data_IF_220577305461
#
_entry.id   IF_220577305461
#
_cell.length_a   1.000
_cell.length_b   1.000
_cell.length_c   1.000
_cell.angle_alpha   90.00
_cell.angle_beta   90.00
_cell.angle_gamma   90.00
#
_symmetry.space_group_name_H-M   'P 1'
#
loop_
_entity.id
_entity.type
_entity.pdbx_description
1 polymer ?
#
# COMPACT_ATOMS: atom_id res chain seq x y z
N UNK A 1 -22.28 -0.29 -11.82
CA UNK A 1 -21.14 0.22 -10.39
C UNK A 1 -21.98 -0.91 -9.10
N UNK A 2 -21.83 -1.22 -8.67
CA UNK A 2 -22.14 -2.13 -7.30
C UNK A 2 -22.90 -0.84 -6.01
N UNK A 3 -23.61 -1.09 -6.00
CA UNK A 3 -24.52 0.52 -5.11
C UNK A 3 -23.63 0.31 -3.35
N UNK A 4 -22.85 -0.89 -3.36
CA UNK A 4 -23.03 -1.57 -1.62
C UNK A 4 -21.61 -0.92 -1.83
N UNK A 5 -20.88 -0.64 -2.26
CA UNK A 5 -18.86 -1.10 -2.41
C UNK A 5 -18.61 0.54 -2.39
N UNK A 6 -17.56 1.06 -1.55
CA UNK A 6 -16.13 1.75 -1.72
C UNK A 6 -16.55 2.41 -0.31
N UNK A 7 -15.59 3.48 -0.44
CA UNK A 7 -15.49 4.58 0.92
C UNK A 7 -16.75 5.09 1.40
N UNK A 8 -17.47 6.23 0.37
CA UNK A 8 -18.64 6.60 0.59
C UNK A 8 -20.07 5.85 1.18
N UNK A 9 -19.76 4.59 0.36
CA UNK A 9 -20.79 4.23 1.00
C UNK A 9 -20.77 3.30 2.84
N UNK A 10 -19.25 2.86 2.81
CA UNK A 10 -19.11 2.59 4.32
C UNK A 10 -19.32 3.69 5.01
N UNK A 11 -19.03 4.96 4.96
CA UNK A 11 -18.49 6.23 5.74
C UNK A 11 -20.24 6.38 6.31
N UNK A 12 -21.03 6.30 5.17
CA UNK A 12 -22.66 6.95 5.46
C UNK A 12 -23.27 5.57 6.26
N UNK A 13 -22.99 4.29 5.90
CA UNK A 13 -23.13 3.43 6.64
C UNK A 13 -23.10 3.43 8.49
N UNK A 14 -21.40 4.35 8.80
CA UNK A 14 -21.59 4.67 9.82
C UNK A 14 -21.74 5.70 10.41
N UNK A 15 -22.40 6.75 10.02
CA UNK A 15 -23.76 7.60 10.36
C UNK A 15 -25.16 6.58 10.48
N UNK A 16 -25.47 5.89 9.99
CA UNK A 16 -26.83 4.88 9.88
C UNK A 16 -26.92 4.42 10.63
N UNK A 17 -25.69 3.61 11.06
CA UNK A 17 -25.67 2.69 12.43
C UNK A 17 -25.47 3.00 13.47
N UNK A 18 -24.24 4.44 13.80
CA UNK A 18 -24.20 5.28 14.64
C UNK A 18 -25.55 5.68 15.36
N UNK A 19 -26.41 6.47 14.74
CA UNK A 19 -28.09 6.64 15.18
C UNK A 19 -28.78 5.48 15.27
N UNK A 20 -28.38 4.36 14.98
CA UNK A 20 -29.58 3.07 15.42
C UNK A 20 -28.88 2.95 16.80
N UNK A 21 -27.15 2.31 16.90
CA UNK A 21 -26.87 2.48 18.11
C UNK A 21 -26.72 3.23 19.59
N UNK A 22 -27.03 5.17 19.15
CA UNK A 22 -27.42 5.86 19.79
C UNK A 22 -28.86 5.65 20.49
N UNK A 23 -29.34 5.34 19.60
CA UNK A 23 -31.37 4.79 20.15
C UNK A 23 -31.77 3.48 21.07
N UNK A 24 -31.03 2.40 20.44
CA UNK A 24 -31.39 1.23 21.31
C UNK A 24 -29.70 0.24 21.90
N UNK A 25 -28.81 1.00 21.31
CA UNK A 25 -27.76 0.32 21.76
C UNK A 25 -27.86 -1.36 21.83
N UNK A 26 -28.53 -1.73 21.02
CA UNK A 26 -28.88 -3.28 20.73
C UNK A 26 -27.11 -3.92 20.15
N UNK A 27 -27.30 -5.05 20.37
CA UNK A 27 -26.03 -6.04 19.62
C UNK A 27 -25.39 -5.87 18.24
N UNK A 28 -26.95 -5.87 17.37
CA UNK A 28 -26.90 -6.11 15.81
C UNK A 28 -26.73 -4.29 15.68
N UNK A 29 -27.24 -3.27 15.62
CA UNK A 29 -26.45 -1.95 15.50
C UNK A 29 -24.87 -1.94 16.12
N UNK A 30 -24.62 -2.39 17.20
CA UNK A 30 -23.28 -2.08 17.82
C UNK A 30 -22.27 -2.76 16.77
N UNK A 31 -22.69 -4.31 16.41
CA UNK A 31 -21.96 -4.92 15.65
C UNK A 31 -21.69 -4.36 14.16
N UNK A 32 -23.02 -4.05 13.77
CA UNK A 32 -22.92 -3.66 12.26
C UNK A 32 -21.86 -2.30 11.85
N UNK A 33 -22.15 -0.97 13.48
CA UNK A 33 -21.40 0.05 13.12
C UNK A 33 -19.63 -0.05 13.55
N UNK A 34 -19.56 -1.25 13.86
CA UNK A 34 -18.13 -1.82 14.30
C UNK A 34 -17.35 -2.43 12.82
N UNK A 35 -18.59 -3.27 12.46
CA UNK A 35 -18.24 -3.24 11.05
C UNK A 35 -17.63 -2.86 9.94
N UNK A 36 -18.82 -1.54 9.75
CA UNK A 36 -18.63 -0.23 9.22
C UNK A 36 -17.61 0.74 9.88
N UNK A 37 -17.35 0.81 10.33
CA UNK A 37 -15.56 0.99 10.93
C UNK A 37 -14.34 0.77 10.51
N UNK A 38 -14.63 -0.26 11.20
CA UNK A 38 -13.75 -1.68 10.19
C UNK A 38 -13.29 -1.30 9.21
N UNK A 39 -14.54 -1.40 8.07
CA UNK A 39 -14.20 -1.22 6.48
C UNK A 39 -13.89 -0.03 6.35
N UNK A 40 -13.99 1.11 6.20
CA UNK A 40 -13.50 2.46 6.39
C UNK A 40 -11.84 2.59 6.59
N UNK A 41 -11.40 2.06 7.43
CA UNK A 41 -10.19 1.91 8.28
C UNK A 41 -9.42 0.84 7.25
N UNK A 42 -9.81 0.02 7.19
CA UNK A 42 -9.10 -1.33 6.07
C UNK A 42 -8.93 -0.15 4.69
N UNK A 43 -9.91 0.12 4.26
CA UNK A 43 -10.02 0.89 2.75
C UNK A 43 -9.01 2.40 2.91
N UNK A 44 -9.04 3.24 3.97
CA UNK A 44 -7.97 3.85 4.71
C UNK A 44 -6.38 3.37 4.74
N UNK A 45 -6.15 2.41 5.44
CA UNK A 45 -5.01 1.74 4.95
C UNK A 45 -4.51 1.14 4.05
N UNK A 46 -5.35 0.77 2.80
CA UNK A 46 -4.70 0.61 1.42
C UNK A 46 -4.78 1.88 0.42
N UNK A 47 -5.50 3.04 0.42
CA UNK A 47 -6.18 4.36 -0.10
C UNK A 47 -4.75 4.93 0.32
N UNK A 48 -4.41 5.27 1.55
CA UNK A 48 -3.18 6.00 1.84
C UNK A 48 -2.17 5.43 1.11
N UNK A 49 -1.38 4.33 0.48
CA UNK A 49 -0.33 3.74 -0.24
C UNK A 49 -0.68 4.51 -1.65
N UNK A 50 -1.74 4.89 -2.19
CA UNK A 50 -1.94 5.54 -3.63
C UNK A 50 -1.99 6.71 -3.27
N UNK A 51 -3.00 7.49 -2.72
CA UNK A 51 -3.06 8.56 -2.50
C UNK A 51 -2.35 9.17 -1.12
N UNK A 52 -1.29 10.09 -1.19
CA UNK A 52 -0.46 10.82 0.07
C UNK A 52 -1.45 11.70 0.83
N UNK A 53 -2.67 11.77 0.50
CA UNK A 53 -3.49 13.28 1.06
C UNK A 53 -3.35 12.71 2.79
N UNK A 54 -3.47 13.92 3.59
CA UNK A 54 -3.24 13.73 4.58
C UNK A 54 -4.52 13.18 5.52
N UNK A 55 -5.71 13.75 4.78
CA UNK A 55 -6.98 13.51 5.37
C UNK A 55 -7.57 12.22 5.03
N UNK A 56 -6.07 10.94 4.91
CA UNK A 56 -6.58 9.30 5.26
C UNK A 56 -6.49 9.47 6.20
N UNK A 57 -5.43 10.08 6.95
CA UNK A 57 -5.32 9.82 8.44
C UNK A 57 -5.76 10.65 9.46
N UNK A 58 -6.38 11.51 9.00
CA UNK A 58 -7.31 12.34 9.74
C UNK A 58 -8.91 11.56 9.68
N UNK A 59 -9.35 10.59 8.67
CA UNK A 59 -10.29 9.82 8.33
C UNK A 59 -10.47 8.67 9.71
N UNK A 60 -8.83 8.19 9.72
CA UNK A 60 -8.60 7.07 10.45
C UNK A 60 -8.49 7.40 11.99
N UNK A 61 -8.24 8.86 12.29
CA UNK A 61 -8.18 9.03 13.55
C UNK A 61 -9.06 9.40 14.12
N UNK A 62 -10.62 10.19 13.45
CA UNK A 62 -11.63 10.21 13.86
C UNK A 62 -12.86 8.90 14.51
N UNK A 63 -12.50 8.38 13.44
CA UNK A 63 -13.07 6.36 13.78
C UNK A 63 -12.19 5.93 15.03
N UNK A 64 -10.85 6.11 14.98
CA UNK A 64 -10.50 5.39 16.31
C UNK A 64 -10.75 5.02 17.76
N UNK A 65 -10.94 5.45 17.69
CA UNK A 65 -11.42 6.03 19.75
C UNK A 65 -12.88 4.66 19.56
N UNK A 66 -13.88 5.50 19.22
CA UNK A 66 -15.33 5.03 18.70
C UNK A 66 -15.07 3.37 18.22
N UNK A 67 -13.93 3.39 17.36
CA UNK A 67 -14.16 1.66 17.24
C UNK A 67 -13.50 0.62 18.23
N UNK A 68 -12.52 1.17 18.57
CA UNK A 68 -11.75 0.68 20.33
C UNK A 68 -12.34 0.59 21.28
N UNK A 69 -13.13 1.26 21.82
CA UNK A 69 -14.37 1.23 22.46
C UNK A 69 -15.21 0.13 22.28
N UNK A 70 -15.93 -0.05 21.01
CA UNK A 70 -16.86 -0.76 20.17
C UNK A 70 -16.27 -2.78 20.40
N UNK A 71 -14.91 -2.15 20.14
CA UNK A 71 -14.03 -3.52 20.15
C UNK A 71 -13.79 -4.02 21.77
N UNK A 72 -13.96 -3.26 22.65
CA UNK A 72 -13.54 -4.04 23.87
C UNK A 72 -14.73 -4.74 24.60
N UNK A 73 -15.88 -3.88 24.50
CA UNK A 73 -17.12 -4.76 23.86
C UNK A 73 -17.12 -5.90 23.43
N UNK A 74 -16.87 -6.08 22.21
CA UNK A 74 -17.06 -7.11 21.67
C UNK A 74 -16.23 -8.21 21.71
N UNK A 75 -15.13 -7.83 22.63
CA UNK A 75 -13.77 -8.89 22.88
C UNK A 75 -14.06 -9.45 24.09
N UNK A 76 -15.37 -9.28 24.80
CA UNK A 76 -16.00 -9.41 26.30
C UNK A 76 -16.82 -10.71 25.61
N UNK A 77 -17.76 -9.99 24.91
CA UNK A 77 -18.83 -11.10 24.49
C UNK A 77 -18.06 -12.20 23.24
N UNK A 78 -16.99 -12.50 22.82
CA UNK A 78 -16.24 -13.52 22.27
C UNK A 78 -16.06 -13.96 23.18
N UNK A 79 -15.70 -13.89 24.44
CA UNK A 79 -15.19 -14.66 25.75
C UNK A 79 -16.28 -15.42 26.44
N UNK A 80 -17.17 -14.84 26.72
CA UNK A 80 -18.66 -15.18 26.98
C UNK A 80 -19.20 -16.50 26.37
N UNK A 81 -19.21 -16.25 24.91
CA UNK A 81 -19.51 -17.56 24.09
C UNK A 81 -18.62 -18.39 24.01
N UNK A 82 -17.35 -18.57 24.40
CA UNK A 82 -16.48 -19.44 24.75
C UNK A 82 -16.46 -20.36 26.06
N UNK A 83 -17.10 -19.44 27.08
CA UNK A 83 -17.40 -19.24 28.40
C UNK A 83 -18.64 -20.62 28.41
N UNK A 84 -19.41 -20.35 27.47
CA UNK A 84 -20.88 -20.97 27.52
C UNK A 84 -20.32 -22.41 26.97
N UNK A 85 -19.22 -22.35 26.14
CA UNK A 85 -19.52 -23.85 24.97
C UNK A 85 -18.68 -24.90 25.63
N UNK A 86 -17.24 -23.97 26.53
CA UNK A 86 -16.46 -25.16 27.19
C UNK A 86 -17.23 -25.29 28.58
N UNK A 87 -17.34 -24.23 29.11
CA UNK A 87 -18.02 -24.66 30.87
C UNK A 87 -19.39 -25.59 31.62
N UNK A 88 -19.58 -26.23 32.28
CA UNK A 88 -20.62 -27.16 32.70
C UNK A 88 -21.46 -25.90 33.31
N UNK A 89 -22.55 -26.18 33.96
CA UNK A 89 -23.42 -25.43 35.03
C UNK A 89 -23.20 -25.14 35.97
N UNK A 90 -22.41 -26.28 36.94
CA UNK A 90 -21.62 -26.73 37.81
C UNK A 90 -19.96 -25.87 38.14
N UNK A 91 -19.48 -25.90 37.12
CA UNK A 91 -18.18 -25.02 36.95
C UNK A 91 -17.80 -24.39 37.72
N UNK A 92 -16.92 -24.17 38.53
CA UNK A 92 -16.00 -23.08 39.30
C UNK A 92 -15.63 -22.29 38.86
N UNK A 93 -14.77 -22.36 37.37
CA UNK A 93 -14.01 -21.54 36.40
C UNK A 93 -14.97 -20.74 36.07
N UNK A 94 -15.95 -21.25 35.29
CA UNK A 94 -16.72 -21.12 34.28
C UNK A 94 -17.63 -19.29 35.36
N UNK A 95 -17.70 -19.89 36.64
CA UNK A 95 -18.38 -19.10 36.96
C UNK A 95 -17.71 -17.85 37.73
N UNK A 96 -16.17 -18.09 38.11
CA UNK A 96 -15.06 -17.04 38.10
C UNK A 96 -14.48 -16.29 37.13
N UNK A 97 -15.00 -16.83 35.47
CA UNK A 97 -14.94 -15.75 34.69
C UNK A 97 -15.95 -15.34 34.08
N UNK A 98 -16.66 -15.92 34.42
CA UNK A 98 -18.19 -15.10 34.08
C UNK A 98 -18.69 -13.57 35.20
N UNK A 99 -17.78 -14.04 36.68
CA UNK A 99 -18.09 -12.88 37.23
C UNK A 99 -16.93 -11.66 37.01
N UNK A 100 -15.93 -11.81 36.41
CA UNK A 100 -14.33 -11.22 35.81
C UNK A 100 -15.66 -10.16 34.33
N UNK A 101 -15.90 -11.24 33.55
CA UNK A 101 -16.87 -10.53 32.33
C UNK A 101 -17.58 -9.61 32.64
N UNK A 102 -18.42 -10.06 33.32
CA UNK A 102 -19.69 -9.13 33.53
C UNK A 102 -19.37 -8.04 34.04
N UNK A 103 -18.03 -8.19 35.23
CA UNK A 103 -17.76 -6.92 35.69
C UNK A 103 -17.26 -5.97 34.41
N UNK A 104 -16.52 -6.38 33.52
CA UNK A 104 -16.01 -5.60 32.48
C UNK A 104 -16.80 -5.10 31.25
N UNK A 105 -18.18 -6.07 31.11
CA UNK A 105 -19.07 -5.60 29.95
C UNK A 105 -19.63 -4.54 30.27
N UNK A 106 -20.38 -4.31 31.91
CA UNK A 106 -20.99 -3.07 32.07
C UNK A 106 -19.89 -1.57 31.53
N UNK A 107 -18.38 -2.06 32.26
CA UNK A 107 -17.93 -0.68 31.87
C UNK A 107 -17.69 -0.18 30.50
N UNK A 108 -17.37 -1.42 29.77
CA UNK A 108 -17.13 -1.23 28.11
C UNK A 108 -17.96 -1.05 27.86
N UNK A 109 -19.44 -1.40 28.00
CA UNK A 109 -20.63 -0.95 27.23
C UNK A 109 -21.31 0.74 27.73
N UNK A 110 -20.62 1.28 29.53
CA UNK A 110 -20.84 2.39 29.23
C UNK A 110 -19.94 3.58 28.02
N UNK A 111 -18.56 2.93 28.47
CA UNK A 111 -17.08 3.10 27.43
C UNK A 111 -17.80 3.31 26.31
N UNK A 112 -18.49 2.87 25.64
CA UNK A 112 -18.41 2.49 23.98
C UNK A 112 -20.19 3.62 23.44
N UNK A 113 -20.70 3.63 24.82
CA UNK A 113 -22.20 4.59 24.57
C UNK A 113 -21.33 6.02 24.62
N UNK A 114 -20.62 6.46 25.61
CA UNK A 114 -20.01 7.69 25.72
C UNK A 114 -19.33 7.98 24.64
N UNK A 115 -18.52 7.07 23.82
CA UNK A 115 -17.98 7.03 22.36
C UNK A 115 -18.69 7.43 21.54
N UNK A 116 -20.09 6.19 21.42
CA UNK A 116 -21.22 6.79 20.28
C UNK A 116 -21.34 8.43 20.95
N UNK A 117 -22.00 8.89 21.51
CA UNK A 117 -22.32 10.37 21.83
C UNK A 117 -21.15 11.44 21.23
N UNK A 118 -20.09 10.85 21.60
CA UNK A 118 -18.72 11.92 21.39
C UNK A 118 -18.42 11.86 20.30
N UNK A 119 -19.13 11.07 19.14
CA UNK A 119 -18.54 11.23 17.78
C UNK A 119 -19.14 12.50 17.17
N UNK A 120 -17.47 12.80 16.19
CA UNK A 120 -17.91 13.80 15.27
C UNK A 120 -18.32 13.58 13.87
N UNK A 121 -19.72 13.15 13.60
CA UNK A 121 -20.64 13.05 12.75
C UNK A 121 -20.01 14.02 11.35
N UNK A 122 -20.47 14.95 11.99
CA UNK A 122 -20.19 16.71 11.17
C UNK A 122 -18.44 16.54 10.51
N UNK A 123 -17.40 16.93 10.99
CA UNK A 123 -16.37 16.07 10.62
C UNK A 123 -16.05 14.44 9.95
N UNK A 124 -16.54 13.94 10.65
CA UNK A 124 -16.74 12.24 9.93
C UNK A 124 -17.22 12.33 8.56
N UNK A 125 -18.54 13.04 7.84
CA UNK A 125 -18.86 13.30 6.93
C UNK A 125 -18.03 13.92 5.62
N UNK A 126 -17.46 15.70 5.89
CA UNK A 126 -17.02 15.69 5.49
C UNK A 126 -15.25 15.04 4.67
N UNK A 127 -14.95 14.72 5.98
CA UNK A 127 -13.71 14.00 5.13
C UNK A 127 -13.77 13.11 4.46
N UNK A 128 -14.81 12.29 4.90
CA UNK A 128 -15.40 10.98 4.09
C UNK A 128 -15.97 11.31 2.14
N UNK A 129 -16.96 12.28 2.39
CA UNK A 129 -17.21 12.58 1.54
C UNK A 129 -15.85 13.52 0.14
N UNK A 130 -15.16 14.10 0.72
CA UNK A 130 -13.77 14.53 0.10
C UNK A 130 -13.06 13.58 -0.27
N UNK A 131 -12.82 12.66 0.64
CA UNK A 131 -11.75 11.12 0.42
C UNK A 131 -12.70 10.39 -0.49
N UNK A 132 -14.00 9.56 -0.51
CA UNK A 132 -14.67 9.18 -1.56
C UNK A 132 -14.68 9.76 -2.70
N UNK A 133 -14.92 11.14 -3.12
CA UNK A 133 -14.40 12.04 -5.02
C UNK A 133 -13.05 11.48 -5.11
N UNK A 134 -11.72 11.40 -4.00
CA UNK A 134 -10.31 10.92 -5.00
C UNK A 134 -10.35 9.38 -5.04
N UNK A 135 -10.97 8.68 -4.92
CA UNK A 135 -11.16 7.30 -5.47
C UNK A 135 -11.70 7.03 -5.95
N UNK A 136 -12.73 7.67 -6.54
CA UNK A 136 -13.36 7.22 -7.77
C UNK A 136 -12.60 7.66 -9.17
N UNK A 137 -11.18 8.14 -8.94
CA UNK A 137 -10.54 8.19 -10.50
C UNK A 137 -9.87 6.93 -10.43
N UNK A 138 -9.60 5.52 -8.88
CA UNK A 138 -8.96 4.69 -9.19
C UNK A 138 -10.00 3.31 -9.52
N UNK A 139 -9.58 2.43 -10.87
CA UNK A 139 -10.81 1.36 -10.80
C UNK A 139 -10.60 0.44 -10.21
N UNK A 140 -11.77 0.25 -9.06
CA UNK A 140 -11.88 -1.22 -9.06
C UNK A 140 -11.66 -2.98 -9.76
N UNK A 141 -10.84 -3.81 -9.14
CA UNK A 141 -10.55 -4.81 -9.91
C UNK A 141 -9.18 -4.68 -11.07
N UNK A 142 -8.67 -2.70 -10.86
CA UNK A 142 -8.09 -3.09 -11.52
C UNK A 142 -6.16 -2.78 -10.90
N UNK A 143 -5.37 -2.90 -11.50
CA UNK A 143 -3.99 -3.27 -11.71
C UNK A 143 -3.33 -2.55 -10.32
N UNK A 144 -3.79 -1.75 -10.21
CA UNK A 144 -3.44 -0.91 -8.79
C UNK A 144 -3.81 -1.51 -7.39
N UNK A 145 -4.96 -2.33 -7.68
CA UNK A 145 -5.29 -2.70 -5.55
C UNK A 145 -5.24 -4.39 -6.76
N UNK A 146 -4.94 -4.71 -7.59
CA UNK A 146 -4.32 -6.05 -7.47
C UNK A 146 -3.15 -6.27 -7.18
N UNK A 147 -2.01 -5.28 -7.47
CA UNK A 147 -0.69 -5.26 -6.95
C UNK A 147 -1.40 -5.21 -5.39
N UNK A 148 -1.95 -4.06 -4.81
CA UNK A 148 -1.79 -4.15 -3.46
C UNK A 148 -2.32 -5.74 -2.71
N UNK A 149 -3.04 -6.23 -3.42
CA UNK A 149 -3.72 -7.69 -3.26
C UNK A 149 -2.61 -8.92 -2.85
N UNK A 150 -1.40 -8.57 -4.29
CA UNK A 150 -0.47 -9.17 -4.18
C UNK A 150 0.76 -9.02 -2.93
N UNK A 151 0.62 -7.92 -2.64
CA UNK A 151 1.51 -7.55 -1.68
C UNK A 151 0.72 -8.32 -0.23
N UNK A 152 -0.53 -7.78 -0.13
CA UNK A 152 -0.84 -8.13 1.24
C UNK A 152 -0.69 -9.90 1.40
N UNK A 153 -1.32 -10.85 0.32
CA UNK A 153 -0.52 -12.10 -0.08
C UNK A 153 0.87 -12.58 0.10
N UNK A 154 1.60 -11.19 -0.26
CA UNK A 154 3.02 -12.32 0.14
C UNK A 154 3.27 -12.11 1.63
N UNK A 155 2.64 -10.79 2.26
CA UNK A 155 2.83 -10.61 4.09
C UNK A 155 2.18 -11.91 4.50
N UNK A 156 0.98 -12.18 3.85
CA UNK A 156 0.48 -13.07 4.88
C UNK A 156 0.81 -14.79 4.69
N UNK A 157 1.65 -14.88 3.25
CA UNK A 157 2.11 -16.04 3.00
C UNK A 157 3.47 -16.34 4.06
N UNK A 158 4.09 -15.16 4.05
CA UNK A 158 5.38 -14.92 4.84
C UNK A 158 5.46 -14.99 6.18
N UNK A 159 4.28 -14.48 6.76
CA UNK A 159 3.84 -14.60 8.37
C UNK A 159 3.44 -16.24 8.38
N UNK A 160 2.61 -17.09 7.48
CA UNK A 160 2.47 -18.13 7.27
C UNK A 160 3.99 -19.57 7.55
N UNK A 161 4.53 -19.21 6.62
CA UNK A 161 5.87 -19.79 7.11
C UNK A 161 6.20 -19.39 8.17
N UNK A 162 6.43 -18.37 8.91
CA UNK A 162 6.93 -18.16 10.07
C UNK A 162 6.18 -18.90 11.09
N UNK A 163 4.85 -18.65 11.30
CA UNK A 163 3.88 -19.01 12.37
C UNK A 163 3.82 -21.08 11.92
N UNK A 164 4.54 -21.48 10.74
CA UNK A 164 4.83 -23.19 10.55
C UNK A 164 6.15 -23.52 11.43
N UNK A 165 6.69 -22.39 11.36
CA UNK A 165 8.04 -22.80 12.13
C UNK A 165 7.85 -22.81 13.83
N UNK A 166 7.84 -21.55 14.12
CA UNK A 166 7.78 -21.13 15.22
C UNK A 166 5.98 -20.91 15.79
N UNK A 167 5.17 -22.06 16.30
CA UNK A 167 3.68 -21.96 16.40
C UNK A 167 3.26 -21.23 17.39
N UNK A 168 3.83 -20.23 18.06
CA UNK A 168 3.85 -19.34 18.92
C UNK A 168 2.70 -18.25 19.12
N UNK A 169 1.95 -18.10 20.14
CA UNK A 169 0.79 -17.25 20.03
C UNK A 169 1.09 -16.08 19.11
N UNK A 170 2.62 -15.56 19.45
CA UNK A 170 2.27 -14.40 18.78
C UNK A 170 2.65 -14.25 17.29
N UNK A 171 3.32 -15.70 16.53
CA UNK A 171 3.47 -15.84 15.07
C UNK A 171 1.86 -15.88 14.71
N UNK A 172 0.99 -16.95 15.13
CA UNK A 172 -0.37 -17.04 15.04
C UNK A 172 -1.19 -15.89 14.86
N UNK A 173 -1.12 -15.07 15.72
CA UNK A 173 -1.65 -13.72 15.48
C UNK A 173 -1.26 -13.09 14.64
N UNK A 174 0.46 -12.70 14.26
CA UNK A 174 0.89 -11.99 13.57
C UNK A 174 0.30 -12.52 11.98
N UNK A 175 0.26 -13.77 11.82
CA UNK A 175 -0.71 -14.43 10.69
C UNK A 175 -1.83 -13.92 10.08
N UNK A 176 -2.72 -14.15 11.70
CA UNK A 176 -4.40 -13.70 11.58
C UNK A 176 -4.42 -12.29 10.96
N UNK A 177 -3.74 -11.16 11.81
CA UNK A 177 -3.87 -9.88 11.32
C UNK A 177 -3.10 -9.62 9.80
N UNK A 178 -2.06 -10.66 9.26
CA UNK A 178 -1.97 -10.28 7.60
C UNK A 178 -2.81 -11.44 6.88
N UNK A 179 -3.49 -12.11 7.84
CA UNK A 179 -4.17 -12.74 6.77
C UNK A 179 -5.97 -12.04 6.62
N UNK A 180 -6.35 -11.38 7.74
CA UNK A 180 -7.31 -10.33 7.51
C UNK A 180 -6.85 -9.06 6.61
N UNK A 181 -6.11 -8.72 6.33
CA UNK A 181 -5.60 -6.92 5.38
C UNK A 181 -5.30 -7.63 4.58
N UNK A 182 -5.06 -9.25 3.58
CA UNK A 182 -5.58 -9.67 2.66
C UNK A 182 -7.15 -9.83 2.16
N UNK A 183 -7.83 -10.63 3.14
CA UNK A 183 -9.40 -10.75 2.88
C UNK A 183 -9.88 -9.26 2.37
N UNK A 184 -9.67 -8.32 3.62
CA UNK A 184 -10.07 -7.11 3.34
C UNK A 184 -9.66 -6.19 1.87
N UNK A 185 -8.51 -6.30 1.61
CA UNK A 185 -7.91 -5.78 0.69
C UNK A 185 -8.78 -6.31 -1.01
N UNK A 186 -9.09 -7.57 -0.97
CA UNK A 186 -9.83 -8.30 -1.67
C UNK A 186 -11.26 -7.91 -1.45
N UNK A 187 -11.89 -8.18 -0.74
CA UNK A 187 -13.24 -7.81 -0.29
C UNK A 187 -13.53 -6.40 -0.65
N UNK A 188 -13.00 -5.13 -0.49
CA UNK A 188 -13.16 -3.90 -0.80
C UNK A 188 -12.79 -3.58 -2.04
N UNK A 189 -11.52 -3.93 -2.78
CA UNK A 189 -11.45 -3.35 -4.16
C UNK A 189 -10.93 -4.65 -5.50
N UNK A 190 -11.39 -5.64 -5.07
CA UNK A 190 -11.29 -6.71 -6.23
C UNK A 190 -12.73 -7.96 -5.74
N UNK A 191 -14.17 -7.29 -5.68
CA UNK A 191 -14.98 -8.15 -5.46
C UNK A 191 -15.63 -9.26 -6.07
N UNK A 192 -14.49 -9.65 -7.50
CA UNK A 192 -14.80 -10.59 -8.16
C UNK A 192 -13.83 -12.05 -7.49
N UNK A 193 -12.63 -10.99 -7.72
CA UNK A 193 -11.97 -12.33 -6.52
C UNK A 193 -12.30 -12.76 -5.20
N UNK A 194 -12.75 -11.86 -4.78
CA UNK A 194 -13.46 -12.04 -2.98
C UNK A 194 -14.41 -12.86 -3.29
N UNK A 195 -15.43 -12.93 -4.71
CA UNK A 195 -16.94 -14.01 -4.79
C UNK A 195 -16.27 -15.23 -4.72
N UNK A 196 -14.95 -15.76 -5.17
CA UNK A 196 -14.34 -16.67 -5.71
C UNK A 196 -13.60 -17.37 -3.85
N UNK A 197 -12.83 -16.16 -3.22
CA UNK A 197 -12.02 -16.69 -2.39
C UNK A 197 -12.49 -16.08 -1.08
N UNK A 198 -13.24 -15.73 -0.96
CA UNK A 198 -14.03 -15.09 0.17
C UNK A 198 -14.33 -15.87 1.03
N UNK A 199 -14.86 -16.73 0.68
CA UNK A 199 -15.16 -17.74 2.19
C UNK A 199 -14.48 -18.69 2.83
N UNK A 200 -13.09 -19.15 1.60
CA UNK A 200 -12.09 -19.77 2.20
C UNK A 200 -11.20 -18.71 3.33
N UNK A 201 -11.07 -17.82 2.74
CA UNK A 201 -10.75 -16.39 3.81
C UNK A 201 -11.05 -16.22 4.89
N UNK A 202 -12.78 -16.35 4.82
CA UNK A 202 -13.15 -15.94 5.54
C UNK A 202 -12.87 -17.14 7.20
N UNK A 203 -13.07 -18.32 6.49
CA UNK A 203 -12.92 -19.30 7.19
C UNK A 203 -12.12 -19.62 8.35
N UNK A 204 -10.72 -19.08 7.11
CA UNK A 204 -9.02 -19.45 7.41
C UNK A 204 -8.92 -18.15 8.54
N UNK A 205 -9.86 -16.85 8.76
CA UNK A 205 -9.31 -15.70 9.59
C UNK A 205 -10.35 -16.15 10.67
N UNK A 206 -11.27 -16.66 10.45
CA UNK A 206 -12.17 -17.36 11.63
C UNK A 206 -11.43 -18.50 12.70
N UNK A 207 -11.03 -19.78 12.39
CA UNK A 207 -9.83 -20.28 12.89
C UNK A 207 -9.04 -19.65 13.46
N UNK A 208 -8.26 -19.11 12.64
CA UNK A 208 -7.08 -18.15 13.20
C UNK A 208 -7.56 -16.87 14.32
N UNK A 209 -8.64 -16.44 14.68
CA UNK A 209 -9.27 -16.04 15.52
C UNK A 209 -9.93 -16.49 16.66
N UNK A 210 -10.24 -17.70 16.33
CA UNK A 210 -10.82 -18.74 17.32
C UNK A 210 -9.63 -19.31 18.15
N UNK A 211 -8.46 -19.63 17.51
CA UNK A 211 -7.16 -19.74 18.43
C UNK A 211 -6.53 -18.79 19.17
N UNK A 212 -6.70 -17.48 18.34
CA UNK A 212 -5.90 -16.11 19.58
C UNK A 212 -6.84 -15.92 20.40
N UNK A 213 -8.81 -15.88 20.94
CA UNK A 213 -9.65 -15.99 21.37
C UNK A 213 -9.26 -16.97 22.57
N UNK A 214 -8.78 -18.32 22.44
CA UNK A 214 -8.64 -19.51 22.91
C UNK A 214 -7.48 -18.89 24.16
N UNK A 215 -6.15 -18.96 22.91
CA UNK A 215 -5.08 -18.02 23.92
C UNK A 215 -5.40 -17.43 24.91
N UNK A 216 -6.35 -15.86 24.50
CA UNK A 216 -6.21 -14.66 25.72
C UNK A 216 -7.34 -15.82 27.02
N UNK A 217 -8.23 -16.94 26.42
CA UNK A 217 -8.93 -17.57 27.34
C UNK A 217 -8.01 -18.07 28.51
N UNK A 218 -7.25 -18.61 27.99
CA UNK A 218 -5.84 -19.48 28.56
C UNK A 218 -5.30 -18.34 29.67
N UNK A 219 -4.78 -17.55 29.06
CA UNK A 219 -4.63 -16.31 30.02
C UNK A 219 -4.85 -15.64 31.05
N UNK A 220 -6.70 -15.73 30.96
CA UNK A 220 -7.30 -15.28 32.10
C UNK A 220 -7.44 -16.62 32.94
N UNK A 221 -7.89 -18.09 32.58
CA UNK A 221 -8.20 -19.00 33.63
C UNK A 221 -6.77 -19.49 34.41
N UNK A 222 -5.36 -19.04 33.32
CA UNK A 222 -4.39 -19.52 34.33
C UNK A 222 -4.03 -18.39 35.92
N UNK A 223 -4.45 -17.59 35.75
CA UNK A 223 -4.76 -16.24 37.27
C UNK A 223 -5.88 -16.03 37.61
N UNK A 224 -6.80 -17.10 37.51
CA UNK A 224 -7.41 -17.24 38.15
C UNK A 224 -7.93 -17.34 39.56
N UNK A 225 -8.34 -16.37 41.13
CA UNK A 225 -8.14 -16.43 42.01
C UNK A 225 -9.16 -17.87 42.82
N UNK A 226 -8.84 -18.23 43.60
CA UNK A 226 -9.56 -19.12 44.33
C UNK A 226 -10.14 -20.47 43.56
N UNK A 227 -9.79 -21.23 42.73
CA UNK A 227 -10.14 -22.00 41.80
C UNK A 227 -8.52 -22.86 42.23
N UNK A 228 -9.11 -24.01 41.98
CA UNK A 228 -7.90 -25.40 42.61
C UNK A 228 -7.63 -25.69 41.02
N UNK A 229 -6.25 -26.25 41.40
CA UNK A 229 -5.25 -26.71 40.30
C UNK A 229 -5.91 -27.62 39.76
N UNK A 230 -6.55 -28.71 39.66
CA UNK A 230 -6.93 -29.62 39.10
C UNK A 230 -8.01 -28.97 37.91
N UNK A 231 -8.95 -27.86 38.71
CA UNK A 231 -9.96 -27.35 37.27
C UNK A 231 -9.66 -26.72 36.50
N UNK A 232 -7.79 -25.98 36.94
CA UNK A 232 -7.17 -25.26 36.15
C UNK A 232 -6.95 -26.24 34.61
N UNK A 233 -6.16 -27.28 35.49
CA UNK A 233 -5.81 -28.02 34.37
C UNK A 233 -6.93 -28.61 33.60
N UNK A 234 -8.20 -29.11 34.16
CA UNK A 234 -8.97 -29.59 32.81
C UNK A 234 -9.59 -28.45 31.67
N UNK A 235 -9.42 -27.08 32.19
CA UNK A 235 -9.74 -26.40 31.51
C UNK A 235 -8.74 -26.08 30.21
N UNK A 236 -7.33 -25.94 30.61
CA UNK A 236 -6.43 -25.89 29.83
C UNK A 236 -6.02 -27.20 29.13
N UNK A 237 -6.46 -28.19 29.47
CA UNK A 237 -6.77 -29.83 28.39
C UNK A 237 -7.46 -29.26 27.36
N UNK A 238 -9.34 -29.04 27.72
CA UNK A 238 -10.10 -28.39 27.12
C UNK A 238 -9.40 -27.60 26.32
N UNK A 239 -8.93 -26.32 26.40
CA UNK A 239 -8.74 -25.31 25.67
C UNK A 239 -7.50 -25.42 24.64
N UNK A 240 -6.47 -26.46 24.91
CA UNK A 240 -5.75 -26.74 23.85
C UNK A 240 -6.20 -27.61 23.14
N UNK A 241 -7.38 -28.27 23.44
CA UNK A 241 -7.80 -29.76 22.54
C UNK A 241 -8.49 -28.82 21.33
N UNK A 242 -8.93 -27.51 21.83
CA UNK A 242 -9.84 -27.04 20.59
C UNK A 242 -8.86 -25.79 20.08
N UNK A 243 -7.50 -25.47 20.27
CA UNK A 243 -6.49 -25.27 19.89
C UNK A 243 -6.13 -25.51 18.50
N UNK A 244 -5.76 -26.78 19.20
CA UNK A 244 -5.08 -28.15 18.31
C UNK A 244 -6.12 -28.39 17.00
N UNK A 245 -7.51 -28.81 17.27
CA UNK A 245 -8.27 -29.16 15.93
C UNK A 245 -8.62 -28.19 15.05
N UNK A 246 -8.28 -26.06 15.91
CA UNK A 246 -8.64 -25.52 14.45
C UNK A 246 -7.43 -25.37 14.23
N UNK A 247 -6.07 -25.51 14.67
CA UNK A 247 -4.64 -25.86 14.39
C UNK A 247 -4.59 -26.54 12.90
N UNK A 248 -5.14 -27.82 12.84
CA UNK A 248 -4.97 -28.89 12.33
C UNK A 248 -5.86 -28.99 11.32
N UNK A 249 -7.18 -28.14 10.97
CA UNK A 249 -8.10 -27.76 10.08
C UNK A 249 -7.32 -26.74 9.09
N UNK A 250 -6.69 -26.07 9.78
CA UNK A 250 -6.01 -24.83 9.25
C UNK A 250 -4.71 -24.89 8.40
N UNK A 251 -3.77 -26.39 8.67
CA UNK A 251 -2.77 -27.16 7.96
C UNK A 251 -3.69 -26.98 7.04
N UNK A 252 -4.08 -28.85 7.21
CA UNK A 252 -4.96 -29.27 5.74
C UNK A 252 -5.11 -28.45 4.40
N UNK A 253 -5.86 -27.45 4.48
CA UNK A 253 -6.05 -26.57 4.11
C UNK A 253 -5.22 -25.41 3.00
N UNK A 254 -4.32 -25.65 4.10
CA UNK A 254 -2.81 -24.83 3.75
C UNK A 254 -1.58 -25.29 3.38
N UNK A 255 -1.19 -26.46 3.79
CA UNK A 255 -0.46 -27.50 3.17
C UNK A 255 -0.65 -28.06 1.41
N UNK A 256 0.62 -28.66 1.44
CA UNK A 256 0.72 -29.51 0.61
C UNK A 256 0.27 -29.13 -1.26
N UNK A 257 -0.13 -29.83 -2.09
CA UNK A 257 -0.21 -29.55 -3.19
C UNK A 257 -1.26 -29.02 -4.00
N UNK A 258 -2.36 -29.14 -3.35
CA UNK A 258 -3.90 -28.48 -3.18
C UNK A 258 -3.70 -27.07 -2.26
N UNK A 259 -2.87 -26.65 -1.45
CA UNK A 259 -3.00 -25.63 -0.69
C UNK A 259 -3.78 -24.21 -1.05
N UNK A 260 -4.30 -23.83 -0.66
CA UNK A 260 -5.09 -22.30 -1.23
C UNK A 260 -4.10 -21.37 -1.59
N UNK A 261 -2.78 -21.72 -0.46
CA UNK A 261 -1.92 -20.40 -1.08
C UNK A 261 -1.30 -20.36 -2.50
N UNK A 262 -1.40 -21.08 -3.24
CA UNK A 262 -1.32 -21.67 -5.00
C UNK A 262 -1.76 -21.15 -5.75
N UNK A 263 -3.56 -21.48 -5.20
CA UNK A 263 -4.41 -20.83 -6.09
C UNK A 263 -4.25 -19.56 -5.85
N UNK A 264 -4.44 -18.73 -4.47
CA UNK A 264 -4.69 -17.20 -4.58
C UNK A 264 -3.13 -16.25 -5.58
N UNK A 265 -1.83 -17.54 -5.49
CA UNK A 265 -1.09 -16.76 -5.69
C UNK A 265 -1.09 -16.66 -7.48
N UNK A 266 -1.63 -17.61 -8.11
CA UNK A 266 -1.45 -18.11 -9.63
C UNK A 266 -2.70 -16.80 -9.98
N UNK A 267 -4.09 -16.67 -9.44
CA UNK A 267 -5.02 -15.64 -9.72
C UNK A 267 -4.33 -14.39 -9.56
N UNK A 268 -3.09 -13.58 -8.89
CA UNK A 268 -2.72 -12.58 -8.65
C UNK A 268 -1.71 -12.39 -9.26
N UNK A 269 -1.10 -10.93 -9.99
CA UNK A 269 0.27 -10.37 -10.66
C UNK A 269 1.22 -11.28 -10.33
N UNK A 270 2.38 -11.50 -11.95
CA UNK A 270 3.52 -12.92 -11.28
C UNK A 270 4.64 -11.86 -12.36
N UNK A 271 5.80 -12.16 -12.46
CA UNK A 271 6.62 -11.75 -13.43
C UNK A 271 6.50 -10.41 -13.48
N UNK A 272 6.78 -10.36 -15.61
CA UNK A 272 5.90 -8.94 -15.69
C UNK A 272 5.02 -7.84 -15.77
N UNK A 273 4.05 -9.12 -15.20
CA UNK A 273 2.62 -8.25 -14.99
C UNK A 273 2.28 -7.76 -13.69
N UNK A 274 3.40 -8.33 -12.58
CA UNK A 274 3.51 -7.46 -11.30
C UNK A 274 4.36 -6.09 -11.50
N UNK A 275 5.44 -6.12 -12.20
CA UNK A 275 6.36 -5.24 -12.68
C UNK A 275 5.62 -3.76 -13.44
N UNK A 276 4.22 -4.49 -14.25
CA UNK A 276 3.44 -3.45 -15.06
C UNK A 276 2.58 -2.46 -13.91
N UNK A 277 2.06 -3.74 -12.53
CA UNK A 277 0.97 -3.84 -11.72
C UNK A 277 1.66 -2.47 -10.52
N UNK A 278 3.00 -2.53 -10.28
CA UNK A 278 3.88 -1.50 -9.83
C UNK A 278 3.85 -0.50 -10.11
N UNK A 279 4.57 -0.40 -11.57
CA UNK A 279 3.95 1.25 -12.25
C UNK A 279 2.90 1.88 -12.39
N UNK A 280 1.80 0.82 -12.46
CA UNK A 280 0.30 1.40 -12.52
C UNK A 280 0.30 2.31 -11.03
N UNK A 281 0.75 1.13 -10.31
CA UNK A 281 0.41 2.14 -9.24
C UNK A 281 1.36 3.29 -8.23
N UNK A 282 2.58 3.07 -8.77
CA UNK A 282 3.62 3.79 -8.68
C UNK A 282 3.16 5.27 -9.48
N UNK A 283 2.49 5.45 -10.65
CA UNK A 283 2.23 6.18 -11.38
C UNK A 283 0.87 7.08 -11.26
N UNK A 284 -0.17 6.18 -10.73
CA UNK A 284 -1.41 6.37 -9.82
C UNK A 284 -0.91 7.29 -8.70
N UNK A 285 0.06 7.05 -8.06
CA UNK A 285 0.40 7.66 -7.05
C UNK A 285 0.97 9.40 -6.87
N UNK A 286 1.56 9.41 -8.30
CA UNK A 286 2.16 10.75 -8.95
C UNK A 286 1.34 11.30 -9.41
N UNK A 287 -0.22 10.85 -9.75
CA UNK A 287 -0.92 11.36 -10.16
C UNK A 287 -2.03 12.64 -9.27
N UNK A 288 -1.64 11.98 -7.80
CA UNK A 288 -2.58 12.68 -7.05
C UNK A 288 -1.43 13.73 -6.71
N UNK A 289 -0.36 13.75 -6.76
CA UNK A 289 0.79 14.90 -6.25
C UNK A 289 0.67 15.80 -7.54
N UNK A 290 1.25 15.80 -8.35
CA UNK A 290 1.56 16.35 -9.90
C UNK A 290 0.09 16.99 -10.66
N UNK A 291 -0.02 17.92 -10.38
CA UNK A 291 -1.07 19.21 -10.96
C UNK A 291 -0.95 18.72 -12.96
N UNK A 292 0.23 18.73 -13.33
CA UNK A 292 0.48 18.29 -14.96
C UNK A 292 1.02 16.71 -15.31
N UNK A 293 0.17 15.86 -15.25
CA UNK A 293 -0.12 14.30 -15.49
C UNK A 293 0.65 14.25 -17.25
N UNK A 294 0.37 15.45 -17.81
CA UNK A 294 0.45 15.69 -19.41
C UNK A 294 1.83 15.99 -19.83
N UNK A 295 2.45 16.31 -19.04
CA UNK A 295 3.76 16.94 -19.13
C UNK A 295 4.58 15.41 -18.88
N UNK A 296 3.88 14.98 -17.64
CA UNK A 296 4.76 13.63 -17.00
C UNK A 296 4.68 12.72 -18.16
N UNK A 297 3.95 12.43 -18.80
CA UNK A 297 3.88 11.29 -20.13
C UNK A 297 4.48 11.87 -21.05
N UNK A 298 4.66 13.23 -21.96
CA UNK A 298 5.51 13.05 -22.63
C UNK A 298 7.09 13.79 -22.58
N UNK A 299 7.69 14.20 -21.64
CA UNK A 299 8.69 13.64 -20.89
C UNK A 299 9.17 12.74 -20.90
N UNK A 300 8.70 11.83 -19.99
CA UNK A 300 8.47 9.85 -20.47
C UNK A 300 8.52 9.58 -21.82
N UNK A 301 7.81 10.28 -22.59
CA UNK A 301 8.02 9.51 -24.00
C UNK A 301 9.53 9.58 -24.49
N UNK A 302 9.48 11.40 -24.34
CA UNK A 302 11.24 11.88 -24.67
C UNK A 302 12.16 11.30 -24.73
N UNK A 303 12.60 11.11 -23.18
CA UNK A 303 13.26 10.42 -22.31
C UNK A 303 13.58 8.61 -22.96
N UNK A 304 12.48 8.47 -23.27
CA UNK A 304 12.63 6.64 -23.35
C UNK A 304 13.07 6.77 -25.12
N UNK A 305 12.64 7.79 -26.09
CA UNK A 305 13.01 7.92 -27.37
C UNK A 305 14.42 7.99 -27.27
N UNK A 306 15.23 9.07 -26.53
CA UNK A 306 16.72 8.96 -26.08
C UNK A 306 17.09 8.18 -25.51
N UNK A 307 16.67 7.27 -24.69
CA UNK A 307 17.65 6.50 -23.62
C UNK A 307 17.50 5.17 -25.34
N UNK A 308 16.44 5.12 -25.47
CA UNK A 308 16.23 3.64 -26.41
C UNK A 308 17.18 4.04 -28.26
N UNK A 309 17.57 5.58 -28.53
CA UNK A 309 18.49 5.70 -29.29
C UNK A 309 20.01 5.69 -29.10
N UNK A 310 20.49 6.15 -28.16
CA UNK A 310 21.56 5.89 -27.05
C UNK A 310 21.97 4.78 -27.37
N UNK A 311 21.43 3.89 -26.99
CA UNK A 311 21.49 2.16 -26.47
C UNK A 311 21.49 1.64 -27.96
N UNK A 312 20.96 2.09 -29.14
CA UNK A 312 21.25 1.05 -30.15
C UNK A 312 22.62 1.68 -30.50
N UNK A 313 22.98 3.28 -30.51
CA UNK A 313 24.00 3.49 -30.84
C UNK A 313 25.22 3.17 -30.03
N UNK A 314 25.08 2.12 -28.86
CA UNK A 314 25.87 1.49 -28.33
C UNK A 314 26.40 2.48 -27.29
N UNK A 315 26.50 3.69 -27.07
CA UNK A 315 26.48 4.69 -26.37
C UNK A 315 26.12 4.47 -24.57
N UNK A 316 24.83 3.65 -24.30
CA UNK A 316 24.15 3.55 -23.26
C UNK A 316 24.10 1.59 -22.89
N UNK A 317 24.23 1.27 -22.37
CA UNK A 317 23.83 -0.29 -22.26
C UNK A 317 21.92 -0.66 -22.23
N UNK A 318 22.04 -2.02 -23.05
CA UNK A 318 20.62 -2.00 -23.27
C UNK A 318 20.24 -2.70 -22.27
N UNK A 319 19.85 -2.33 -21.05
CA UNK A 319 19.08 -2.76 -19.88
C UNK A 319 18.07 -2.29 -19.75
N UNK A 320 17.13 -3.33 -19.68
CA UNK A 320 15.43 -3.44 -19.21
C UNK A 320 15.14 -2.49 -17.75
N UNK A 321 16.65 -3.07 -17.03
CA UNK A 321 16.98 -2.53 -14.99
C UNK A 321 16.97 -0.98 -15.65
N UNK A 322 17.80 -0.41 -16.38
CA UNK A 322 17.46 0.97 -16.37
C UNK A 322 16.55 1.68 -17.05
N UNK A 323 16.52 1.14 -18.13
CA UNK A 323 15.13 1.60 -18.55
C UNK A 323 13.96 1.81 -18.17
N UNK A 324 13.38 0.95 -17.41
CA UNK A 324 12.52 1.14 -16.20
C UNK A 324 12.65 1.92 -14.95
N UNK A 325 13.63 2.28 -14.97
CA UNK A 325 14.38 3.30 -13.83
C UNK A 325 14.31 4.58 -14.29
N UNK A 326 14.13 4.59 -15.70
CA UNK A 326 14.36 6.01 -16.33
C UNK A 326 12.79 6.59 -16.32
N UNK A 327 11.88 5.31 -16.94
CA UNK A 327 10.69 5.48 -17.18
C UNK A 327 9.90 6.00 -16.06
N UNK A 328 10.03 5.22 -15.01
CA UNK A 328 9.55 5.50 -13.46
C UNK A 328 10.19 7.39 -12.97
N UNK A 329 11.03 7.16 -13.36
CA UNK A 329 12.08 8.59 -12.58
C UNK A 329 11.33 9.71 -13.37
N UNK A 330 11.17 9.62 -14.66
CA UNK A 330 10.44 10.69 -15.78
C UNK A 330 8.86 10.20 -15.20
N UNK A 331 8.14 9.46 -14.80
CA UNK A 331 6.87 9.76 -14.32
C UNK A 331 6.75 10.10 -12.88
N UNK A 332 8.01 10.55 -11.93
CA UNK A 332 7.97 10.75 -10.56
C UNK A 332 8.24 12.09 -10.80
N UNK A 333 9.18 13.07 -11.60
CA UNK A 333 10.34 14.08 -11.06
C UNK A 333 9.65 15.01 -11.20
N UNK A 334 8.31 15.55 -11.02
CA UNK A 334 7.34 16.64 -10.48
C UNK A 334 6.94 16.54 -9.78
N UNK A 335 6.44 15.36 -8.75
CA UNK A 335 5.75 15.38 -7.84
C UNK A 335 6.00 16.24 -6.54
N UNK A 336 7.49 16.41 -6.64
CA UNK A 336 7.27 17.51 -5.29
C UNK A 336 6.98 19.17 -5.70
N UNK A 337 6.19 19.11 -6.73
CA UNK A 337 5.15 20.77 -7.12
C UNK A 337 4.74 20.55 -5.81
N UNK A 338 3.63 19.20 -5.38
CA UNK A 338 3.03 19.36 -4.41
C UNK A 338 3.17 19.95 -3.09
N UNK A 339 4.27 20.31 -3.06
CA UNK A 339 4.93 20.23 -1.92
C UNK A 339 5.59 22.18 -2.08
N UNK A 340 5.72 22.61 -3.35
CA UNK A 340 5.75 23.96 -3.54
C UNK A 340 7.12 23.69 -4.62
N UNK A 341 6.86 24.70 -5.48
CA UNK A 341 7.58 25.02 -7.09
C UNK A 341 9.24 25.17 -6.49
N UNK A 342 9.11 25.77 -5.86
CA UNK A 342 11.00 26.29 -4.94
C UNK A 342 11.50 25.07 -5.01
N UNK A 343 13.20 24.70 -5.61
CA UNK A 343 13.20 23.31 -5.78
C UNK A 343 12.41 22.27 -5.32
N UNK A 344 11.52 21.73 -6.16
CA UNK A 344 10.75 20.54 -5.99
C UNK A 344 11.46 19.93 -6.47
N UNK A 345 12.47 19.32 -7.31
CA UNK A 345 13.00 18.45 -7.58
C UNK A 345 13.98 17.49 -6.31
N UNK A 346 14.12 18.67 -5.83
CA UNK A 346 14.44 18.15 -4.13
C UNK A 346 13.62 17.24 -3.66
N UNK A 347 12.44 18.09 -3.73
CA UNK A 347 11.35 17.65 -2.98
C UNK A 347 10.86 16.18 -3.42
N UNK A 348 10.72 16.00 -4.86
CA UNK A 348 10.58 14.68 -5.46
C UNK A 348 11.19 13.51 -4.77
N UNK A 349 13.13 13.86 -5.11
CA UNK A 349 13.47 12.77 -4.46
C UNK A 349 13.31 12.50 -2.94
N UNK A 350 12.88 13.68 -2.23
CA UNK A 350 12.47 13.35 -0.72
C UNK A 350 11.33 12.09 -1.05
N UNK A 351 10.35 12.50 -1.64
CA UNK A 351 8.92 11.57 -1.43
C UNK A 351 9.25 10.48 -2.02
N UNK A 352 10.26 10.23 -3.19
CA UNK A 352 10.05 8.99 -3.79
C UNK A 352 10.76 8.19 -3.15
N UNK A 353 12.11 8.59 -2.08
CA UNK A 353 12.74 7.53 -0.76
C UNK A 353 12.31 7.47 0.35
N UNK A 354 11.02 7.79 0.71
CA UNK A 354 10.08 7.72 1.58
C UNK A 354 9.02 6.61 1.18
N UNK A 355 8.97 6.50 0.08
CA UNK A 355 7.54 4.89 -0.49
C UNK A 355 8.43 4.02 0.02
N UNK A 356 7.22 3.27 0.89
CA UNK A 356 7.47 1.65 0.75
C UNK A 356 7.37 1.20 -0.13
N UNK A 357 8.63 0.13 -0.49
CA UNK A 357 9.10 -0.66 -1.89
C UNK A 357 8.13 -1.47 -2.21
N UNK A 358 7.66 -1.21 -3.49
CA UNK A 358 6.71 -1.91 -4.30
C UNK A 358 7.29 -3.40 -4.04
N UNK A 359 6.29 -4.37 -4.28
CA UNK A 359 6.67 -5.80 -4.38
C UNK A 359 7.07 -5.64 -6.12
N UNK A 360 8.06 -5.90 -6.36
CA UNK A 360 8.71 -6.36 -7.77
C UNK A 360 9.96 -4.85 -7.79
N UNK A 361 9.84 -4.61 -7.25
CA UNK A 361 11.06 -3.87 -6.81
C UNK A 361 12.09 -3.86 -5.88
N UNK A 362 13.24 -2.89 -5.69
CA UNK A 362 14.11 -3.32 -4.99
C UNK A 362 14.44 -1.72 -4.15
N UNK A 363 14.95 -1.84 -2.98
CA UNK A 363 15.09 -0.47 -2.14
C UNK A 363 16.35 0.40 -3.04
N UNK A 364 16.78 -0.73 -3.79
CA UNK A 364 18.27 -0.12 -4.54
C UNK A 364 18.03 0.83 -5.62
N UNK A 365 16.65 0.30 -6.26
CA UNK A 365 16.13 0.23 -7.92
C UNK A 365 15.26 1.70 -7.51
N UNK A 366 14.20 1.59 -6.41
CA UNK A 366 13.51 3.15 -5.93
C UNK A 366 15.08 3.98 -5.43
N UNK A 367 15.70 4.11 -4.92
CA UNK A 367 16.78 5.03 -4.85
C UNK A 367 17.49 5.44 -5.69
N UNK A 368 17.65 4.57 -7.18
CA UNK A 368 18.26 4.87 -8.27
C UNK A 368 17.32 6.08 -9.12
N UNK A 369 15.93 5.56 -9.02
CA UNK A 369 14.40 6.26 -9.02
C UNK A 369 14.63 7.87 -8.94
N UNK A 370 14.28 7.69 -7.39
CA UNK A 370 14.82 9.04 -7.00
C UNK A 370 15.71 10.45 -7.13
N UNK A 371 16.77 9.62 -7.24
CA UNK A 371 18.31 9.76 -7.62
C UNK A 371 18.22 10.63 -8.99
N UNK A 372 17.65 10.02 -10.08
CA UNK A 372 17.74 9.94 -11.73
C UNK A 372 16.32 11.42 -11.28
N UNK A 373 15.30 11.29 -11.04
CA UNK A 373 14.69 12.57 -10.84
C UNK A 373 14.78 13.47 -10.34
N UNK A 374 15.91 13.62 -9.08
CA UNK A 374 16.49 14.64 -8.00
C UNK A 374 17.20 15.01 -9.12
N UNK A 375 17.80 15.07 -10.52
CA UNK A 375 18.85 15.84 -11.21
C UNK A 375 18.00 15.87 -12.46
N UNK A 376 16.80 15.84 -13.12
CA UNK A 376 15.97 16.21 -14.07
C UNK A 376 15.87 18.03 -14.18
N UNK A 377 16.69 18.64 -13.37
CA UNK A 377 16.93 20.36 -13.31
C UNK A 377 17.91 20.84 -12.08
N UNK A 378 18.03 21.81 -12.51
CA UNK A 378 19.11 22.25 -11.23
C UNK A 378 20.56 21.90 -11.16
N UNK A 379 21.11 21.75 -9.95
CA UNK A 379 22.62 21.63 -9.79
C UNK A 379 22.82 20.15 -10.18
N UNK A 380 23.92 19.89 -11.29
CA UNK A 380 24.52 19.05 -11.52
C UNK A 380 25.20 17.44 -10.77
N UNK A 381 24.92 16.53 -11.00
CA UNK A 381 25.45 15.27 -9.58
C UNK A 381 26.77 15.84 -9.58
N UNK A 382 27.22 15.60 -8.26
CA UNK A 382 28.36 15.98 -7.59
C UNK A 382 28.78 14.98 -6.75
N UNK A 383 30.00 14.51 -6.70
CA UNK A 383 30.22 13.09 -5.75
C UNK A 383 29.88 13.11 -4.26
N UNK A 384 29.75 14.72 -3.43
CA UNK A 384 29.66 15.15 -2.09
C UNK A 384 28.33 15.43 -1.84
N UNK A 385 27.25 15.14 -2.83
CA UNK A 385 25.88 14.93 -3.09
C UNK A 385 25.44 13.66 -2.11
N UNK A 386 24.70 14.22 -1.31
CA UNK A 386 24.09 12.78 -0.31
C UNK A 386 23.35 12.00 -1.11
N UNK A 387 22.58 12.27 -1.87
CA UNK A 387 21.91 11.58 -3.03
C UNK A 387 22.41 10.57 -4.02
N UNK A 388 24.16 10.93 -4.13
CA UNK A 388 25.15 9.92 -4.72
C UNK A 388 25.58 9.24 -3.37
N UNK A 389 26.07 9.77 -3.19
CA UNK A 389 26.44 8.85 -1.66
C UNK A 389 26.15 7.64 -1.04
N UNK A 390 24.83 7.92 -1.06
CA UNK A 390 24.09 6.70 -0.69
C UNK A 390 23.83 5.70 -1.56
N UNK A 391 24.15 5.80 -2.79
CA UNK A 391 23.76 4.94 -4.08
C UNK A 391 25.59 4.00 -3.86
N UNK A 392 25.31 2.70 -4.19
CA UNK A 392 26.16 1.62 -4.62
C UNK A 392 27.04 2.34 -5.48
N UNK A 393 28.37 1.92 -5.75
CA UNK A 393 29.67 2.90 -6.43
C UNK A 393 29.01 2.03 -7.74
N UNK A 394 28.49 0.70 -8.20
CA UNK A 394 28.33 0.40 -9.41
C UNK A 394 27.08 0.85 -9.98
N UNK A 395 26.42 2.04 -9.40
CA UNK A 395 24.88 2.31 -9.69
C UNK A 395 25.24 3.91 -10.42
N UNK A 396 26.18 4.36 -9.72
CA UNK A 396 26.33 5.83 -10.13
C UNK A 396 26.65 6.42 -11.05
N UNK A 397 27.47 5.40 -12.31
CA UNK A 397 27.72 6.37 -13.36
C UNK A 397 26.66 5.55 -14.19
N UNK A 398 26.02 4.68 -14.21
CA UNK A 398 24.48 4.60 -14.60
C UNK A 398 23.26 6.06 -14.39
N UNK A 399 23.25 6.04 -12.72
CA UNK A 399 22.34 7.31 -12.57
C UNK A 399 22.96 8.88 -13.18
N UNK A 400 24.08 8.93 -13.11
CA UNK A 400 24.44 10.60 -13.79
C UNK A 400 24.11 10.03 -15.24
N UNK A 401 23.74 9.37 -16.22
CA UNK A 401 24.14 9.11 -17.12
C UNK A 401 22.07 8.84 -17.41
N UNK A 402 21.47 8.05 -16.59
CA UNK A 402 20.13 8.58 -17.04
C UNK A 402 19.41 9.86 -16.22
N UNK A 403 19.78 10.40 -15.69
CA UNK A 403 19.95 11.67 -15.30
C UNK A 403 20.54 12.60 -16.36
N UNK A 404 21.48 12.67 -17.30
CA UNK A 404 21.12 13.03 -18.32
C UNK A 404 20.09 13.41 -19.58
N UNK A 405 20.13 12.00 -19.50
CA UNK A 405 19.03 11.70 -20.14
C UNK A 405 17.49 12.37 -20.13
N UNK A 406 17.08 12.42 -18.99
CA UNK A 406 16.11 12.58 -18.27
C UNK A 406 15.85 14.20 -18.16
N UNK A 407 17.16 15.25 -17.62
CA UNK A 407 17.01 16.58 -18.01
C UNK A 407 17.11 17.25 -19.28
N UNK A 408 17.60 16.41 -20.48
CA UNK A 408 17.63 16.37 -22.08
C UNK A 408 16.25 16.56 -22.55
N UNK A 409 15.86 15.57 -22.03
CA UNK A 409 13.98 15.06 -22.55
C UNK A 409 13.27 16.56 -21.86
N UNK A 410 13.65 16.77 -20.64
CA UNK A 410 12.70 18.03 -19.41
C UNK A 410 12.54 19.10 -20.11
N UNK A 411 14.25 19.39 -20.67
CA UNK A 411 14.39 20.80 -21.37
C UNK A 411 13.21 21.25 -22.73
N UNK A 412 13.08 19.25 -23.53
CA UNK A 412 12.22 19.80 -25.14
C UNK A 412 11.08 20.50 -24.45
N UNK A 413 10.01 19.68 -23.18
CA UNK A 413 9.47 20.26 -23.01
C UNK A 413 8.93 21.54 -22.13
N UNK A 414 10.15 22.86 -21.84
CA UNK A 414 10.17 23.64 -21.05
C UNK A 414 8.86 24.30 -20.63
N UNK A 415 8.67 24.75 -21.52
CA UNK A 415 6.85 25.27 -22.31
C UNK A 415 5.50 24.35 -21.78
N UNK A 416 5.85 23.37 -21.61
CA UNK A 416 4.60 22.18 -21.45
C UNK A 416 3.49 22.31 -22.49
N UNK A 417 3.86 22.85 -23.57
CA UNK A 417 3.00 22.96 -25.14
C UNK A 417 2.99 21.58 -25.79
N UNK A 418 4.21 20.98 -25.52
CA UNK A 418 4.67 19.55 -26.01
C UNK A 418 4.66 19.92 -27.72
N UNK A 419 5.45 21.02 -28.20
CA UNK A 419 5.81 21.46 -29.12
C UNK A 419 6.90 20.58 -29.88
N UNK A 420 7.66 19.97 -28.91
CA UNK A 420 8.67 18.72 -29.47
C UNK A 420 7.83 17.43 -29.78
N UNK A 421 7.81 16.74 -30.13
CA UNK A 421 6.72 15.67 -30.62
C UNK A 421 7.55 14.43 -30.39
N UNK A 422 8.21 14.70 -31.19
CA UNK A 422 9.47 12.98 -31.14
C UNK A 422 10.93 13.46 -31.57
N UNK A 423 11.97 12.53 -30.61
CA UNK A 423 12.97 13.14 -31.25
C UNK A 423 13.68 11.25 -31.79
N UNK A 424 14.68 11.49 -32.42
CA UNK A 424 15.47 10.60 -32.96
C UNK A 424 16.73 10.41 -32.92
N UNK A 425 17.35 9.63 -32.58
CA UNK A 425 18.60 9.23 -31.78
C UNK A 425 19.79 8.70 -33.21
N UNK A 426 20.80 9.41 -33.83
CA UNK A 426 21.86 8.96 -34.48
C UNK A 426 23.26 9.31 -34.19
N UNK A 427 23.53 8.18 -34.07
CA UNK A 427 25.55 8.43 -34.38
C UNK A 427 26.26 8.48 -35.14
N UNK A 428 26.44 9.61 -35.65
CA UNK A 428 27.71 9.93 -36.56
C UNK A 428 28.76 10.76 -35.98
N UNK A 429 29.90 10.10 -37.44
CA UNK A 429 31.33 10.77 -36.80
C UNK A 429 31.59 10.89 -35.69
N UNK A 430 31.42 10.30 -34.50
CA UNK A 430 31.72 9.98 -32.60
C UNK A 430 30.65 10.90 -32.25
N UNK A 431 29.80 11.31 -32.87
CA UNK A 431 28.91 12.45 -31.88
C UNK A 431 27.54 11.80 -32.28
N UNK A 432 26.49 12.24 -31.05
CA UNK A 432 25.20 11.88 -31.13
C UNK A 432 24.69 12.68 -31.66
N UNK A 433 23.67 12.87 -32.63
CA UNK A 433 22.67 13.66 -33.34
C UNK A 433 21.13 13.37 -32.78
N UNK A 434 20.81 14.32 -32.25
CA UNK A 434 19.38 14.36 -31.93
C UNK A 434 18.25 14.89 -32.66
N UNK A 435 17.72 14.59 -33.98
CA UNK A 435 16.67 15.18 -34.42
C UNK A 435 15.37 15.00 -33.68
N UNK A 436 14.77 16.09 -33.66
CA UNK A 436 13.57 16.98 -33.33
C UNK A 436 12.68 17.29 -33.71
N UNK A 437 11.59 16.28 -34.04
CA UNK A 437 10.54 16.98 -34.26
C UNK A 437 9.85 18.51 -33.90
N UNK A 438 9.43 19.54 -34.04
CA UNK A 438 8.73 20.69 -33.94
C UNK A 438 9.83 21.73 -33.33
N UNK A 439 11.35 21.10 -33.01
CA UNK A 439 12.18 21.75 -32.20
C UNK A 439 12.68 22.97 -33.24
N UNK A 440 12.76 24.20 -32.75
CA UNK A 440 13.30 25.53 -33.50
C UNK A 440 14.47 25.76 -32.91
N UNK A 441 15.91 25.91 -33.19
CA UNK A 441 16.83 26.51 -32.78
C UNK A 441 16.83 27.48 -32.46
N UNK A 442 16.64 28.48 -33.09
CA UNK A 442 16.33 29.86 -32.21
C UNK A 442 14.94 30.50 -31.84
N UNK A 443 14.42 29.32 -31.25
CA UNK A 443 13.21 29.33 -30.46
C UNK A 443 13.50 29.59 -28.98
N UNK A 444 12.55 29.78 -27.75
CA UNK A 444 12.51 30.27 -26.72
C UNK A 444 13.43 28.76 -25.94
N UNK A 445 13.23 27.75 -26.34
CA UNK A 445 13.70 26.78 -25.19
C UNK A 445 15.35 26.36 -25.91
N UNK A 446 15.75 27.04 -26.51
CA UNK A 446 17.16 26.55 -27.53
C UNK A 446 17.83 26.75 -26.46
N UNK A 447 18.21 27.85 -25.88
CA UNK A 447 19.31 28.14 -25.04
C UNK A 447 19.25 26.66 -23.61
N UNK A 448 18.04 26.63 -23.04
CA UNK A 448 18.33 25.57 -21.78
C UNK A 448 17.88 24.12 -22.61
N UNK A 449 18.14 23.56 -23.98
CA UNK A 449 18.38 22.58 -24.45
C UNK A 449 19.99 22.58 -24.64
N UNK A 450 20.37 23.26 -24.69
CA UNK A 450 21.73 23.57 -24.84
C UNK A 450 22.54 23.41 -23.36
N UNK A 451 22.14 24.09 -22.89
CA UNK A 451 22.57 23.70 -21.37
C UNK A 451 22.40 22.43 -20.81
N UNK A 452 21.28 21.64 -21.06
CA UNK A 452 21.10 20.70 -20.75
C UNK A 452 21.55 19.56 -21.38
N UNK A 453 22.01 19.43 -22.39
CA UNK A 453 22.87 18.21 -23.18
C UNK A 453 24.31 18.38 -22.06
N UNK A 454 24.59 19.14 -21.74
CA UNK A 454 25.73 18.86 -20.87
C UNK A 454 26.04 17.74 -19.66
N UNK A 455 25.33 17.55 -18.72
CA UNK A 455 25.62 16.11 -18.18
C UNK A 455 25.63 15.12 -18.80
N UNK A 456 24.60 15.10 -20.30
CA UNK A 456 24.83 13.50 -20.72
C UNK A 456 26.07 13.77 -21.97
N UNK A 457 26.28 14.90 -22.12
CA UNK A 457 27.92 14.93 -22.76
C UNK A 457 29.13 14.29 -22.03
N UNK A 458 29.45 14.75 -20.97
CA UNK A 458 29.99 14.33 -19.64
C UNK A 458 30.01 13.41 -19.18
N UNK A 459 28.93 12.82 -19.14
CA UNK A 459 28.69 11.49 -18.54
C UNK A 459 28.62 10.44 -19.61
N UNK A 460 28.63 10.81 -20.88
CA UNK A 460 29.17 9.09 -21.79
C UNK A 460 30.00 9.58 -22.57
N UNK A 461 30.63 11.00 -22.40
CA UNK A 461 32.42 11.27 -23.31
C UNK A 461 31.60 11.57 -24.89
N UNK A 462 30.76 12.01 -25.46
CA UNK A 462 30.33 12.25 -26.25
C UNK A 462 29.72 13.43 -26.67
N UNK A 463 30.25 14.01 -27.91
CA UNK A 463 28.99 15.18 -27.98
C UNK A 463 27.75 14.99 -28.85
N UNK A 464 26.89 15.79 -28.32
CA UNK A 464 25.06 16.12 -28.07
C UNK A 464 24.97 16.92 -29.09
N UNK A 465 24.20 16.82 -30.16
CA UNK A 465 24.16 17.75 -31.56
C UNK A 465 22.61 17.87 -31.97
N UNK A 466 22.24 18.91 -31.20
CA UNK A 466 20.58 18.86 -31.69
C UNK A 466 19.87 19.60 -33.02
N UNK A 467 19.49 18.82 -33.79
CA UNK A 467 18.58 19.89 -34.92
C UNK A 467 17.11 19.58 -35.18
N UNK A 468 16.75 20.12 -35.92
CA UNK A 468 14.82 19.90 -36.15
C UNK A 468 15.14 18.62 -37.27
N UNK A 469 14.22 18.01 -37.03
CA UNK A 469 13.76 16.94 -38.15
C UNK A 469 13.40 17.20 -39.66
N UNK A 470 14.00 16.91 -40.26
CA UNK A 470 14.02 17.55 -42.02
C UNK A 470 12.74 17.11 -42.22
#
# INVERSE_FOLDING_TARGET
MNRNTGLGFWAGRVIEELRRADRTFELDPVHDLRVALRRCRSMTDVLFTVDPDPAWKQLKKLGKELFSRLGNLRDVQVMEQWLDRLGQAEDSVRTAVAQILASQAAHFKYDAQVAVHAFDERSWQAVSERLAARTRTIPLEGLVFQHVAREAWQQAHDQHRRALRNRTQVSLHRLRIALKKFRYTLENFLPERHARWGADLKYLQDLLGEIHDLDVLAGIVSHLPHVTGAERELWRMKIQQERQQRLAIYREKMLGQGSLWHEWQRGLPNGARLEEAALVRLRTWARFLDLDVEHAKHVTQLALQLYDGLARGKILSCSSKQRRILKTAALLHDVGIAKGNHAHHKHSYRMIRKLIVPLGWTAEELSQVGAVARYHRGALPRPEHSCLRRLPASARASVIQLAGVLRLANAFDLSHDKKVRRLAVKRTNGAIIVESEGYNPTGAIAERVAAARHLLETSCQVAVVVRPCR
#
